data_IF_071394051233
#
_entry.id   IF_071394051233
#
_cell.length_a   1.000
_cell.length_b   1.000
_cell.length_c   1.000
_cell.angle_alpha   90.00
_cell.angle_beta   90.00
_cell.angle_gamma   90.00
#
_symmetry.space_group_name_H-M   'P 1'
#
loop_
_entity.id
_entity.type
_entity.pdbx_description
1 polymer ?
#
# COMPACT_ATOMS: atom_id res chain seq x y z
N UNK A 1 -17.22 -12.54 20.02
CA UNK A 1 -17.44 -12.55 18.59
C UNK A 1 -15.97 -11.99 18.25
N UNK A 2 -14.92 -12.87 17.98
CA UNK A 2 -13.81 -12.45 17.86
C UNK A 2 -13.54 -12.24 16.17
N UNK A 3 -13.18 -11.18 16.08
CA UNK A 3 -12.84 -10.40 14.64
C UNK A 3 -11.47 -11.09 14.18
N UNK A 4 -11.64 -11.74 13.65
CA UNK A 4 -10.60 -12.22 12.66
C UNK A 4 -9.95 -11.78 11.65
N UNK A 5 -10.44 -10.35 11.35
CA UNK A 5 -9.70 -9.13 10.61
C UNK A 5 -8.03 -8.58 11.41
N UNK A 6 -7.46 -9.83 11.54
CA UNK A 6 -6.25 -9.04 12.72
C UNK A 6 -4.97 -9.70 11.88
N UNK A 7 -4.94 -10.84 11.29
CA UNK A 7 -4.26 -11.88 11.04
C UNK A 7 -3.23 -11.57 9.99
N UNK A 8 -3.23 -10.08 9.33
CA UNK A 8 -1.97 -9.54 8.19
C UNK A 8 -2.00 -8.27 8.24
N UNK A 9 -0.87 -7.73 9.14
CA UNK A 9 -0.49 -6.74 9.26
C UNK A 9 -0.57 -5.68 8.15
N UNK A 10 -1.32 -5.35 7.07
CA UNK A 10 -1.16 -4.38 6.16
C UNK A 10 -2.01 -3.20 6.66
N UNK A 11 -1.81 -2.25 8.12
CA UNK A 11 -2.50 -1.40 8.07
C UNK A 11 -2.52 -0.55 7.46
N UNK A 12 -3.91 -0.16 6.63
CA UNK A 12 -3.44 0.95 5.88
C UNK A 12 -4.10 2.00 6.30
N UNK A 13 -3.87 2.52 7.30
CA UNK A 13 -3.47 3.35 8.09
C UNK A 13 -2.08 3.88 8.36
N UNK A 14 -1.28 3.18 8.25
CA UNK A 14 0.05 3.20 8.12
C UNK A 14 0.90 4.06 6.79
N UNK A 15 -0.12 4.09 5.96
CA UNK A 15 0.45 4.46 4.66
C UNK A 15 -0.33 5.71 3.98
N UNK A 16 0.61 6.72 3.45
CA UNK A 16 -0.19 7.75 3.33
C UNK A 16 0.00 7.93 1.49
N UNK A 17 -0.85 8.41 0.36
CA UNK A 17 -1.34 8.69 -0.51
C UNK A 17 -0.31 9.41 -0.40
N UNK A 18 0.98 9.61 -2.21
CA UNK A 18 1.59 10.59 -2.39
C UNK A 18 1.01 11.39 -3.36
N UNK A 19 0.80 13.03 -3.22
CA UNK A 19 -0.05 13.70 -3.93
C UNK A 19 0.65 13.70 -5.04
N UNK A 20 -0.02 14.37 -6.30
CA UNK A 20 0.58 14.74 -7.57
C UNK A 20 1.27 13.52 -8.53
N UNK A 21 0.57 12.38 -8.06
CA UNK A 21 1.67 11.18 -9.09
C UNK A 21 0.62 11.25 -10.22
N UNK A 22 1.67 10.55 -11.21
CA UNK A 22 1.45 10.82 -12.76
C UNK A 22 0.17 10.13 -12.67
N UNK A 23 -1.23 10.02 -13.27
CA UNK A 23 -2.07 9.39 -13.27
C UNK A 23 -1.60 7.91 -14.86
N UNK A 24 -1.71 6.85 -14.60
CA UNK A 24 -1.23 5.76 -15.60
C UNK A 24 -1.65 5.07 -15.81
N UNK A 25 -1.64 3.92 -16.56
CA UNK A 25 -2.52 2.87 -16.90
C UNK A 25 -1.87 1.81 -15.76
N UNK A 26 -2.70 1.14 -15.46
CA UNK A 26 -1.93 0.07 -14.85
C UNK A 26 -0.81 -1.50 -14.79
N UNK A 27 -1.13 -1.25 -16.60
CA UNK A 27 -0.44 -1.83 -17.51
C UNK A 27 1.31 -1.33 -17.22
N UNK A 28 1.50 -0.30 -16.53
CA UNK A 28 2.51 0.08 -16.42
C UNK A 28 3.62 0.07 -15.61
N UNK A 29 2.39 -0.79 -14.15
CA UNK A 29 3.04 -0.80 -12.84
C UNK A 29 3.88 -2.21 -12.90
N UNK A 30 4.15 -2.65 -14.17
CA UNK A 30 4.21 -4.18 -14.38
C UNK A 30 4.32 -5.21 -13.56
N UNK A 31 2.53 -5.19 -12.98
CA UNK A 31 2.06 -6.08 -12.26
C UNK A 31 1.84 -7.37 -13.37
N UNK A 32 1.81 -8.22 -12.71
CA UNK A 32 1.32 -9.37 -13.11
C UNK A 32 0.20 -9.51 -13.93
N UNK A 33 0.53 -10.14 -14.87
CA UNK A 33 -0.83 -10.14 -15.87
C UNK A 33 -1.58 -10.59 -15.35
N UNK A 34 -1.92 -11.50 -14.95
CA UNK A 34 -3.15 -12.18 -13.73
C UNK A 34 -3.63 -11.35 -12.54
N UNK A 35 -2.93 -10.37 -11.92
CA UNK A 35 -3.44 -9.24 -11.50
C UNK A 35 -3.91 -8.33 -12.25
N UNK A 36 -3.31 -7.93 -13.48
CA UNK A 36 -4.12 -6.75 -14.56
C UNK A 36 -5.59 -7.00 -14.55
N UNK A 37 -5.70 -8.28 -15.08
CA UNK A 37 -6.89 -8.84 -15.81
C UNK A 37 -7.82 -8.72 -14.67
N UNK A 38 -7.61 -8.99 -13.34
CA UNK A 38 -8.31 -8.87 -11.95
C UNK A 38 -8.67 -7.80 -11.79
N UNK A 39 -7.85 -6.92 -11.98
CA UNK A 39 -7.85 -5.38 -11.57
C UNK A 39 -9.02 -4.57 -13.13
N UNK A 40 -8.62 -4.95 -14.24
CA UNK A 40 -9.49 -4.48 -15.02
C UNK A 40 -10.91 -5.26 -15.27
N UNK A 41 -11.40 -6.39 -14.97
CA UNK A 41 -11.99 -7.23 -14.45
C UNK A 41 -13.66 -5.95 -13.70
N UNK A 42 -12.84 -5.29 -12.55
CA UNK A 42 -13.23 -4.45 -11.64
C UNK A 42 -13.23 -2.90 -12.17
N UNK A 43 -13.25 -2.65 -13.27
CA UNK A 43 -12.74 -1.38 -14.36
C UNK A 43 -11.72 -0.90 -13.44
N UNK A 44 -10.65 -1.00 -13.04
CA UNK A 44 -9.53 -0.35 -12.48
C UNK A 44 -8.73 -0.77 -13.43
N UNK A 45 -8.41 0.63 -14.77
CA UNK A 45 -7.55 0.67 -15.37
C UNK A 45 -6.45 1.61 -15.57
N UNK A 46 -6.54 2.72 -14.33
CA UNK A 46 -5.76 3.52 -14.14
C UNK A 46 -5.50 3.43 -12.36
N UNK A 47 -4.09 3.68 -12.28
CA UNK A 47 -3.49 4.08 -11.04
C UNK A 47 -3.90 4.72 -9.54
N UNK A 48 -4.76 6.24 -10.21
CA UNK A 48 -5.59 6.58 -9.64
C UNK A 48 -6.44 5.86 -9.03
N UNK A 49 -6.64 4.77 -9.63
CA UNK A 49 -8.09 4.22 -9.53
C UNK A 49 -7.64 3.23 -8.50
N UNK A 50 -6.89 2.15 -9.18
CA UNK A 50 -6.24 1.66 -8.01
C UNK A 50 -5.95 1.98 -6.58
N UNK A 51 -5.08 3.23 -6.68
CA UNK A 51 -4.62 3.80 -5.17
C UNK A 51 -6.03 4.24 -4.15
N UNK A 52 -6.87 4.57 -5.09
CA UNK A 52 -8.38 4.84 -3.86
C UNK A 52 -8.75 3.76 -3.14
N UNK A 53 -9.17 2.44 -4.10
CA UNK A 53 -9.36 1.44 -3.87
C UNK A 53 -8.66 0.74 -3.02
N UNK A 54 -7.54 0.96 -3.24
CA UNK A 54 -6.40 0.53 -1.73
C UNK A 54 -7.15 1.36 -0.74
N UNK A 55 -6.98 2.44 -0.74
CA UNK A 55 -7.09 3.79 0.54
C UNK A 55 -8.36 3.51 0.79
N UNK A 56 -9.68 3.28 0.64
CA UNK A 56 -10.74 2.53 0.77
C UNK A 56 -11.03 1.42 1.45
N UNK A 57 -9.73 0.50 1.28
CA UNK A 57 -9.75 -0.96 1.77
C UNK A 57 -10.93 -1.99 1.43
N UNK A 58 -10.94 -1.57 -0.03
CA UNK A 58 -11.85 -2.02 -0.68
C UNK A 58 -11.30 -2.89 -1.68
N UNK A 59 -9.80 -2.76 -1.75
CA UNK A 59 -9.41 -3.56 -2.80
C UNK A 59 -9.06 -5.31 -2.53
N UNK A 60 -8.66 -5.28 -1.07
CA UNK A 60 -8.84 -6.83 -0.27
C UNK A 60 -10.59 -7.56 -0.77
N UNK A 61 -11.37 -6.72 -0.42
CA UNK A 61 -13.08 -7.05 -0.41
C UNK A 61 -13.78 -7.45 -2.02
N UNK A 62 -12.52 -7.01 -3.38
CA UNK A 62 -12.87 -7.37 -4.48
C UNK A 62 -12.92 -8.89 -4.67
N UNK A 63 -13.71 -9.47 -5.51
CA UNK A 63 -13.51 -10.96 -5.71
C UNK A 63 -12.10 -10.93 -6.78
N UNK A 64 -11.19 -12.35 -6.56
CA UNK A 64 -10.31 -12.52 -7.22
C UNK A 64 -8.76 -11.84 -6.61
N UNK A 65 -8.75 -10.72 -6.04
CA UNK A 65 -8.30 -10.56 -4.96
C UNK A 65 -7.84 -10.78 -4.02
N UNK A 66 -7.00 -11.93 -3.57
CA UNK A 66 -6.79 -12.64 -2.48
C UNK A 66 -5.54 -12.11 -1.80
N UNK A 67 -5.23 -12.20 -0.71
CA UNK A 67 -4.50 -11.45 -0.22
C UNK A 67 -2.83 -11.37 -0.59
N UNK A 68 -2.21 -12.17 -1.02
CA UNK A 68 -1.17 -12.50 -1.94
C UNK A 68 -1.22 -11.24 -3.11
N UNK A 69 -2.29 -11.51 -3.99
CA UNK A 69 -2.44 -10.50 -4.53
C UNK A 69 -2.34 -9.22 -4.26
N UNK A 70 -2.85 -8.82 -3.36
CA UNK A 70 -3.22 -7.98 -2.70
C UNK A 70 -1.75 -7.21 -1.94
N UNK A 71 -1.08 -8.25 -0.96
CA UNK A 71 0.65 -7.76 -1.04
C UNK A 71 1.17 -7.52 -1.86
N UNK A 72 1.26 -8.20 -3.55
CA UNK A 72 2.16 -7.75 -4.73
C UNK A 72 1.32 -6.67 -5.26
N UNK A 73 0.31 -5.90 -4.77
CA UNK A 73 0.13 -4.68 -5.67
C UNK A 73 0.78 -3.25 -4.84
N UNK A 74 0.56 -3.67 -3.39
CA UNK A 74 0.95 -2.69 -2.48
C UNK A 74 2.45 -2.51 -2.61
N UNK A 75 2.91 -3.81 -3.21
CA UNK A 75 4.78 -3.33 -3.03
C UNK A 75 4.90 -3.17 -4.32
N UNK A 76 4.49 -3.24 -5.43
CA UNK A 76 4.60 -2.32 -6.41
C UNK A 76 4.58 -0.30 -6.30
N UNK A 77 2.90 -0.18 -5.70
CA UNK A 77 2.10 0.89 -5.66
C UNK A 77 3.29 1.40 -4.46
N UNK A 78 3.95 0.85 -3.41
CA UNK A 78 5.42 1.38 -2.83
C UNK A 78 6.85 1.38 -3.57
N UNK A 79 7.07 0.48 -4.27
CA UNK A 79 8.37 0.41 -5.11
C UNK A 79 8.03 1.76 -5.76
N UNK A 80 6.75 2.22 -6.78
CA UNK A 80 7.14 3.25 -7.82
C UNK A 80 6.29 4.72 -7.55
N UNK A 81 6.47 4.13 -5.92
CA UNK A 81 6.30 5.96 -4.99
C UNK A 81 4.85 6.17 -4.97
N UNK A 82 3.48 5.74 -5.37
CA UNK A 82 2.17 5.75 -5.30
C UNK A 82 2.02 6.26 -4.24
N UNK A 83 2.24 5.26 -2.84
CA UNK A 83 2.40 5.41 -1.58
C UNK A 83 3.41 5.12 -0.53
N UNK A 84 3.32 5.93 0.42
CA UNK A 84 4.71 5.95 1.00
C UNK A 84 4.13 5.69 2.26
N UNK A 85 4.95 4.17 2.97
CA UNK A 85 4.60 4.31 4.93
C UNK A 85 4.88 5.29 5.26
N UNK A 86 3.41 5.82 6.06
CA UNK A 86 3.48 6.85 7.38
C UNK A 86 3.93 6.46 8.24
N UNK A 87 4.44 5.38 9.01
CA UNK A 87 5.36 5.24 10.04
C UNK A 87 7.09 5.20 9.68
N UNK A 88 7.29 6.72 9.67
CA UNK A 88 8.57 6.71 10.23
C UNK A 88 8.79 5.59 11.38
N UNK A 89 9.84 4.67 11.45
CA UNK A 89 10.47 4.08 12.82
C UNK A 89 10.73 5.36 13.37
N UNK A 90 10.12 5.70 14.60
CA UNK A 90 10.78 6.94 15.42
C UNK A 90 12.27 6.57 14.95
N UNK A 91 13.08 7.01 14.26
CA UNK A 91 14.53 7.21 14.04
C UNK A 91 14.94 6.84 15.40
N UNK A 92 15.87 5.53 15.53
CA UNK A 92 16.23 5.00 16.95
C UNK A 92 17.02 6.21 17.44
N UNK A 93 16.44 6.91 18.44
CA UNK A 93 17.05 7.82 19.31
C UNK A 93 18.33 7.50 19.07
N UNK A 94 19.25 9.19 18.32
CA UNK A 94 20.42 8.73 18.53
C UNK A 94 21.06 9.13 20.10
N UNK A 95 21.81 8.41 20.01
CA UNK A 95 22.20 8.10 22.05
C UNK A 95 22.61 9.38 22.21
N UNK A 96 21.93 10.05 22.89
CA UNK A 96 22.31 11.15 23.85
C UNK A 96 23.11 11.09 24.52
N UNK A 97 24.63 10.87 23.85
CA UNK A 97 25.86 10.52 24.43
C UNK A 97 26.28 12.21 24.89
N UNK A 98 25.50 12.85 25.86
CA UNK A 98 25.90 13.73 26.43
C UNK A 98 25.52 14.09 27.99
N UNK A 99 25.96 13.38 28.68
CA UNK A 99 26.52 14.00 29.88
C UNK A 99 27.94 14.11 29.95
N UNK A 100 28.26 15.26 30.57
CA UNK A 100 28.30 14.87 31.80
C UNK A 100 27.83 16.32 32.74
N UNK A 101 27.83 15.99 33.40
CA UNK A 101 27.33 16.76 35.01
C UNK A 101 28.78 17.87 34.82
N UNK A 102 28.32 19.29 35.68
CA UNK A 102 28.86 20.23 36.66
C UNK A 102 27.93 20.54 37.82
#
# INVERSE_FOLDING_TARGET
MTSIAKTIGIDTAQHQIVPNQPDKPIAELELPKRIITALEAHEIRMTSQLVYYWASQSLNNLKGIGQITYTTILDHLINHNYIKPTHATPEPAQPTASEPSP
#
